data_IF_429640128593
#
_entry.id   IF_429640128593
#
_cell.length_a   1.000
_cell.length_b   1.000
_cell.length_c   1.000
_cell.angle_alpha   90.00
_cell.angle_beta   90.00
_cell.angle_gamma   90.00
#
_symmetry.space_group_name_H-M   'P 1'
#
loop_
_entity.id
_entity.type
_entity.pdbx_description
1 polymer ?
#
# COMPACT_ATOMS: atom_id res chain seq x y z
N UNK A 1 42.43 51.12 38.33
CA UNK A 1 43.39 50.97 37.05
C UNK A 1 42.72 49.55 36.30
N UNK A 2 42.25 49.72 35.08
CA UNK A 2 41.52 48.84 34.18
C UNK A 2 42.48 48.05 33.59
N UNK A 3 41.99 46.71 33.01
CA UNK A 3 42.59 46.35 32.53
C UNK A 3 41.73 45.15 31.57
N UNK A 4 41.04 45.99 30.89
CA UNK A 4 40.07 44.65 29.77
C UNK A 4 40.97 43.84 28.76
N UNK A 5 41.06 42.76 28.84
CA UNK A 5 41.01 41.94 27.12
C UNK A 5 39.42 41.34 27.01
N UNK A 6 39.22 41.33 25.63
CA UNK A 6 38.27 40.84 24.87
C UNK A 6 38.08 40.03 23.82
N UNK A 7 37.18 39.34 23.69
CA UNK A 7 36.73 38.11 22.56
C UNK A 7 37.71 37.45 21.94
N UNK A 8 37.66 35.83 21.95
CA UNK A 8 36.33 35.21 20.53
C UNK A 8 36.68 34.19 20.86
N UNK A 9 35.87 33.42 20.64
CA UNK A 9 35.34 31.69 20.37
C UNK A 9 34.58 31.04 19.97
N UNK A 10 33.03 31.80 19.60
CA UNK A 10 31.89 31.21 18.94
C UNK A 10 32.43 30.33 17.93
N UNK A 11 32.67 28.97 18.49
CA UNK A 11 32.81 27.94 17.22
C UNK A 11 31.57 27.51 17.43
N UNK A 12 30.34 27.98 16.44
CA UNK A 12 29.48 27.38 15.76
C UNK A 12 29.68 26.41 14.85
N UNK A 13 29.64 25.42 15.27
CA UNK A 13 29.32 24.12 14.11
C UNK A 13 28.22 24.16 14.14
N UNK A 14 27.77 25.14 12.74
CA UNK A 14 26.59 25.00 12.37
C UNK A 14 27.08 24.08 10.78
N UNK A 15 27.37 22.92 10.92
CA UNK A 15 27.18 22.04 9.79
C UNK A 15 26.14 21.43 9.31
N UNK A 16 25.55 21.61 8.38
CA UNK A 16 24.23 21.40 7.91
C UNK A 16 23.82 19.66 7.90
N UNK A 17 22.69 19.90 8.53
CA UNK A 17 21.57 18.80 8.45
C UNK A 17 20.70 18.87 6.91
N UNK A 18 21.27 18.89 6.09
CA UNK A 18 20.50 19.04 4.99
C UNK A 18 19.49 17.98 4.98
N UNK A 19 18.23 18.56 5.16
CA UNK A 19 16.94 17.82 4.85
C UNK A 19 16.90 17.10 3.90
N UNK A 20 16.58 15.42 4.27
CA UNK A 20 16.32 14.39 3.59
C UNK A 20 14.98 14.04 4.31
N UNK A 21 13.96 14.70 4.03
CA UNK A 21 12.65 13.77 5.37
C UNK A 21 12.19 13.64 3.86
N UNK A 22 12.40 13.82 2.90
CA UNK A 22 11.50 13.22 1.74
C UNK A 22 11.76 11.68 1.55
N UNK A 23 12.47 10.76 1.65
CA UNK A 23 12.93 9.67 1.36
C UNK A 23 12.46 9.06 2.59
N UNK A 24 12.53 9.18 3.60
CA UNK A 24 12.12 8.55 4.69
C UNK A 24 10.87 8.38 5.14
N UNK A 25 10.18 9.71 4.98
CA UNK A 25 8.77 9.59 4.49
C UNK A 25 8.12 8.75 3.57
N UNK A 26 8.84 8.64 2.35
CA UNK A 26 7.89 7.48 1.83
C UNK A 26 8.30 6.48 2.20
N UNK A 27 9.24 5.92 2.50
CA UNK A 27 9.56 4.46 3.25
C UNK A 27 8.29 4.14 4.49
N UNK A 28 8.29 4.61 5.38
CA UNK A 28 7.22 4.31 6.34
C UNK A 28 5.96 4.57 5.91
N UNK A 29 5.73 5.43 4.80
CA UNK A 29 4.00 5.02 4.37
C UNK A 29 4.09 4.31 3.60
N UNK A 30 4.78 3.71 2.98
CA UNK A 30 5.09 2.37 2.12
C UNK A 30 4.85 1.48 2.70
N UNK A 31 5.34 1.03 3.87
CA UNK A 31 5.57 -0.13 5.01
C UNK A 31 4.14 0.22 5.49
N UNK A 32 3.67 0.96 6.20
CA UNK A 32 2.26 0.97 6.72
C UNK A 32 1.28 0.77 5.38
N UNK A 33 1.14 1.32 4.29
CA UNK A 33 0.29 1.09 3.47
C UNK A 33 0.64 -0.07 2.55
N UNK A 34 1.63 -1.08 2.97
CA UNK A 34 1.70 -2.20 2.62
C UNK A 34 0.96 -3.61 3.55
N UNK A 35 1.32 -3.00 5.11
CA UNK A 35 0.54 -4.00 6.10
C UNK A 35 -1.06 -3.25 5.88
N UNK A 36 -1.26 -2.55 5.68
CA UNK A 36 -2.87 -2.20 5.30
C UNK A 36 -3.53 -3.27 4.31
N UNK A 37 -2.42 -3.20 3.19
CA UNK A 37 -3.26 -3.79 1.68
C UNK A 37 -3.04 -5.32 1.76
N UNK A 38 -2.37 -5.70 2.63
CA UNK A 38 -2.21 -7.11 2.66
C UNK A 38 -3.01 -7.58 3.86
N UNK A 39 -3.86 -6.71 4.81
CA UNK A 39 -4.84 -6.81 5.58
C UNK A 39 -6.33 -6.97 4.72
N UNK A 40 -6.52 -5.61 3.89
CA UNK A 40 -7.06 -5.80 3.16
C UNK A 40 -7.57 -7.08 2.10
N UNK A 41 -6.36 -7.52 1.51
CA UNK A 41 -6.12 -8.87 0.79
C UNK A 41 -6.69 -10.15 1.32
N UNK A 42 -6.67 -10.14 2.31
CA UNK A 42 -6.80 -11.15 3.95
C UNK A 42 -8.37 -10.86 4.22
N UNK A 43 -8.67 -10.04 4.58
CA UNK A 43 -10.10 -9.77 4.71
C UNK A 43 -11.33 -9.71 3.19
N UNK A 44 -10.46 -9.53 2.01
CA UNK A 44 -11.32 -9.67 0.91
C UNK A 44 -11.39 -11.94 0.48
N UNK A 45 -10.29 -11.89 0.75
CA UNK A 45 -10.76 -13.86 0.99
C UNK A 45 -11.65 -14.34 1.98
N UNK A 46 -11.48 -13.71 3.21
CA UNK A 46 -12.34 -13.77 4.73
C UNK A 46 -14.10 -14.22 4.06
N UNK A 47 -14.10 -12.97 3.08
CA UNK A 47 -15.40 -12.38 2.61
C UNK A 47 -16.01 -13.33 1.60
N UNK A 48 -14.81 -13.84 0.42
CA UNK A 48 -15.22 -14.97 -0.40
C UNK A 48 -15.43 -16.13 0.15
N UNK A 49 -14.57 -16.52 0.71
CA UNK A 49 -14.87 -18.38 1.63
C UNK A 49 -16.28 -17.69 2.83
N UNK A 50 -16.77 -16.95 3.60
CA UNK A 50 -18.09 -16.42 3.62
C UNK A 50 -19.28 -16.21 2.93
N UNK A 51 -18.70 -16.33 1.38
CA UNK A 51 -19.88 -16.00 0.89
C UNK A 51 -20.62 -17.22 0.32
N UNK A 52 -21.65 -17.41 1.31
CA UNK A 52 -22.80 -18.56 1.11
C UNK A 52 -23.64 -18.35 0.04
N UNK A 53 -24.18 -19.42 -1.05
CA UNK A 53 -25.87 -19.51 -1.01
C UNK A 53 -25.63 -18.47 -2.42
N UNK A 54 -27.22 -18.06 -2.75
CA UNK A 54 -27.38 -17.51 -4.14
C UNK A 54 -26.43 -16.57 -4.89
N UNK A 55 -26.02 -16.61 -6.28
CA UNK A 55 -25.42 -15.81 -7.06
C UNK A 55 -25.39 -14.62 -7.35
N UNK A 56 -27.17 -13.62 -6.36
CA UNK A 56 -26.95 -12.88 -6.60
C UNK A 56 -26.23 -12.14 -5.66
N UNK A 57 -26.35 -12.73 -4.33
CA UNK A 57 -25.37 -12.86 -2.94
C UNK A 57 -23.61 -12.30 -3.38
N UNK A 58 -23.50 -13.16 -4.21
CA UNK A 58 -22.01 -13.59 -4.56
C UNK A 58 -21.45 -12.65 -5.53
N UNK A 59 -22.38 -12.27 -6.41
CA UNK A 59 -22.25 -11.03 -7.31
C UNK A 59 -21.84 -9.72 -6.45
N UNK A 60 -22.37 -9.20 -5.54
CA UNK A 60 -22.03 -8.18 -4.38
C UNK A 60 -20.56 -8.36 -4.23
N UNK A 61 -20.17 -9.42 -3.64
CA UNK A 61 -19.02 -9.83 -2.83
C UNK A 61 -17.96 -10.24 -3.82
N UNK A 62 -17.90 -10.37 -5.29
CA UNK A 62 -16.80 -10.72 -5.98
C UNK A 62 -16.54 -10.04 -6.55
N UNK A 63 -17.58 -8.60 -6.41
CA UNK A 63 -17.26 -7.16 -7.31
C UNK A 63 -16.45 -6.49 -6.37
N UNK A 64 -16.55 -6.66 -4.84
CA UNK A 64 -15.86 -5.53 -3.94
C UNK A 64 -14.79 -6.31 -3.49
N UNK A 65 -14.57 -7.70 -3.84
CA UNK A 65 -13.27 -8.40 -4.00
C UNK A 65 -12.30 -7.69 -5.05
N UNK A 66 -12.70 -8.04 -6.62
CA UNK A 66 -11.94 -7.16 -7.47
C UNK A 66 -11.76 -5.74 -7.51
N UNK A 67 -12.63 -5.07 -6.82
CA UNK A 67 -12.32 -3.71 -6.25
C UNK A 67 -11.13 -3.68 -5.27
N UNK A 68 -11.15 -4.34 -4.72
CA UNK A 68 -10.20 -4.54 -3.26
C UNK A 68 -8.56 -5.10 -4.26
N UNK A 69 -8.56 -6.37 -4.90
CA UNK A 69 -7.38 -6.25 -5.61
C UNK A 69 -6.87 -5.54 -6.43
N UNK A 70 -7.60 -4.55 -7.00
CA UNK A 70 -7.02 -3.55 -7.76
C UNK A 70 -6.60 -2.18 -7.34
N UNK A 71 -7.18 -2.19 -6.14
CA UNK A 71 -6.63 -0.78 -4.96
C UNK A 71 -4.80 -1.86 -4.13
N UNK A 72 -4.55 -2.99 -3.94
CA UNK A 72 -4.16 -3.78 -3.33
C UNK A 72 -2.71 -3.83 -4.39
N UNK A 73 -3.36 -3.94 -6.20
CA UNK A 73 -2.14 -4.38 -7.12
C UNK A 73 -1.52 -2.65 -6.88
N UNK A 74 -2.43 -1.55 -6.87
CA UNK A 74 -1.70 -0.17 -6.92
C UNK A 74 -0.95 0.26 -5.53
N UNK A 75 -1.03 0.02 -4.50
CA UNK A 75 -0.11 -0.52 -3.56
C UNK A 75 1.18 -1.00 -3.94
N UNK A 76 1.16 -2.49 -4.04
CA UNK A 76 2.14 -2.94 -4.44
C UNK A 76 3.37 -2.27 -5.64
N UNK A 77 2.58 -2.05 -6.76
CA UNK A 77 3.30 -1.25 -7.62
C UNK A 77 3.89 -0.10 -7.39
N UNK A 78 3.80 0.33 -6.30
CA UNK A 78 3.96 1.64 -6.13
C UNK A 78 5.30 1.24 -4.67
N UNK A 79 4.88 0.58 -4.17
CA UNK A 79 6.06 0.25 -2.66
C UNK A 79 6.70 -0.69 -2.91
N UNK A 80 6.74 -1.97 -3.58
CA UNK A 80 7.42 -2.73 -3.60
C UNK A 80 8.36 -2.49 -5.02
N UNK A 81 8.93 -4.07 -5.20
CA UNK A 81 10.49 -3.54 -6.27
C UNK A 81 11.04 -5.20 -6.50
N UNK A 82 11.64 -5.05 -7.40
CA UNK A 82 12.01 -6.58 -7.84
C UNK A 82 11.60 -7.78 -7.85
N UNK A 83 11.57 -9.07 -7.28
CA UNK A 83 10.56 -10.28 -7.74
C UNK A 83 9.78 -10.49 -6.47
N UNK A 84 9.82 -9.98 -5.35
CA UNK A 84 8.57 -9.70 -4.33
C UNK A 84 6.95 -8.87 -5.77
N UNK A 85 7.71 -7.61 -6.29
CA UNK A 85 6.68 -7.01 -6.83
C UNK A 85 6.19 -7.66 -7.86
N UNK A 86 6.73 -8.52 -8.48
CA UNK A 86 6.12 -9.21 -9.56
C UNK A 86 5.26 -9.99 -9.06
N UNK A 87 6.02 -11.21 -8.09
CA UNK A 87 4.60 -12.17 -7.51
C UNK A 87 3.74 -11.73 -6.97
N UNK A 88 3.63 -10.52 -5.78
CA UNK A 88 2.60 -10.10 -5.41
C UNK A 88 1.59 -9.79 -6.85
N UNK A 89 1.94 -8.74 -7.37
CA UNK A 89 1.18 -8.56 -8.36
C UNK A 89 0.58 -9.27 -9.26
N UNK A 90 1.24 -10.44 -9.71
CA UNK A 90 1.15 -11.54 -10.50
C UNK A 90 -0.41 -12.63 -9.60
N UNK A 91 -0.33 -12.37 -8.49
CA UNK A 91 -1.53 -13.14 -7.47
C UNK A 91 -3.08 -11.86 -7.63
N UNK A 92 -2.32 -11.01 -7.29
CA UNK A 92 -3.94 -9.61 -6.91
C UNK A 92 -4.34 -9.71 -8.55
N UNK A 93 -3.84 -9.52 -9.42
CA UNK A 93 -4.11 -9.11 -10.90
C UNK A 93 -4.99 -10.73 -11.57
N UNK A 94 -4.06 -11.84 -10.90
CA UNK A 94 -4.81 -13.02 -11.62
C UNK A 94 -6.16 -13.56 -10.51
N UNK A 95 -6.26 -13.26 -9.43
CA UNK A 95 -7.62 -12.99 -8.77
C UNK A 95 -8.50 -12.28 -9.12
N UNK A 96 -7.99 -10.47 -9.56
CA UNK A 96 -8.79 -9.97 -10.22
C UNK A 96 -9.13 -10.50 -11.76
N UNK A 97 -8.26 -11.07 -12.32
CA UNK A 97 -8.90 -11.66 -13.91
C UNK A 97 -10.17 -12.68 -13.79
N UNK A 98 -9.47 -13.44 -12.79
CA UNK A 98 -10.94 -14.95 -12.69
C UNK A 98 -12.12 -14.84 -12.54
N UNK A 99 -12.04 -13.42 -11.57
CA UNK A 99 -13.36 -13.00 -10.81
C UNK A 99 -14.19 -11.62 -11.54
N UNK A 100 -13.38 -11.33 -12.29
CA UNK A 100 -14.26 -10.26 -13.41
C UNK A 100 -14.61 -11.02 -14.43
N UNK A 101 -14.27 -12.27 -14.67
CA UNK A 101 -14.28 -13.16 -15.62
C UNK A 101 -15.91 -13.78 -15.26
N UNK A 102 -15.77 -14.70 -14.05
CA UNK A 102 -16.94 -15.11 -13.02
C UNK A 102 -18.21 -13.44 -12.92
N UNK A 103 -17.63 -12.92 -12.88
CA UNK A 103 -18.80 -11.63 -12.78
C UNK A 103 -19.64 -11.60 -13.70
N UNK A 104 -18.44 -11.52 -15.27
CA UNK A 104 -19.13 -10.94 -16.63
C UNK A 104 -19.95 -12.18 -17.08
N UNK A 105 -19.89 -13.51 -16.45
CA UNK A 105 -20.40 -14.75 -16.90
C UNK A 105 -21.48 -14.49 -15.94
N UNK A 106 -21.84 -14.62 -14.72
CA UNK A 106 -22.66 -14.38 -13.89
C UNK A 106 -23.49 -13.95 -13.52
N UNK A 107 -23.12 -12.43 -13.29
CA UNK A 107 -23.68 -11.22 -12.50
C UNK A 107 -24.81 -10.19 -13.67
N UNK A 108 -24.97 -10.71 -14.82
CA UNK A 108 -25.68 -9.95 -15.83
C UNK A 108 -27.29 -9.13 -14.72
N UNK A 109 -27.48 -7.94 -14.95
CA UNK A 109 -28.80 -7.28 -15.02
C UNK A 109 -28.75 -7.15 -13.16
N UNK A 110 -27.91 -6.95 -12.45
CA UNK A 110 -27.75 -7.01 -10.96
C UNK A 110 -26.58 -6.40 -10.53
#
# INVERSE_FOLDING_TARGET
MMSSLRIAGVLMLSAGLTARPALAQGETTCARDLLVAQSMQRQAIDQLEQADGDDAKNCRVWRRHVETMRRVAGVYGRCLSGSERGERLAQVQGSDREFSAAIKARCRGQ
#
